data_IF_637086988928
#
_entry.id   IF_637086988928
#
_cell.length_a   1.000
_cell.length_b   1.000
_cell.length_c   1.000
_cell.angle_alpha   90.00
_cell.angle_beta   90.00
_cell.angle_gamma   90.00
#
_symmetry.space_group_name_H-M   'P 1'
#
loop_
_entity.id
_entity.type
_entity.pdbx_description
1 polymer ?
#
# COMPACT_ATOMS: atom_id res chain seq x y z
N UNK A 1 4.16 -7.04 8.46
CA UNK A 1 2.94 -6.32 7.77
C UNK A 1 3.25 -4.88 7.52
N UNK A 2 2.91 -4.63 6.91
CA UNK A 2 3.10 -3.03 6.36
C UNK A 2 2.27 -2.48 7.16
N UNK A 3 3.02 -0.91 7.70
CA UNK A 3 2.20 -0.02 8.55
C UNK A 3 1.41 1.28 7.43
N UNK A 4 0.62 1.91 8.15
CA UNK A 4 0.04 3.02 7.42
C UNK A 4 1.00 3.80 6.93
N UNK A 5 2.46 4.19 7.70
CA UNK A 5 3.68 5.03 7.61
C UNK A 5 4.44 4.80 6.11
N UNK A 6 4.07 2.99 5.87
CA UNK A 6 5.07 1.98 4.93
C UNK A 6 4.12 2.39 3.78
N UNK A 7 2.63 2.13 3.77
CA UNK A 7 1.55 2.74 2.93
C UNK A 7 1.83 3.92 2.08
N UNK A 8 1.56 4.72 3.28
CA UNK A 8 2.02 6.34 3.10
C UNK A 8 3.49 6.79 1.78
N UNK A 9 4.52 5.94 2.87
CA UNK A 9 5.80 6.11 1.82
C UNK A 9 5.64 6.00 0.42
N UNK A 10 5.27 4.52 0.03
CA UNK A 10 5.12 3.88 -1.08
C UNK A 10 4.14 4.82 -1.94
N UNK A 11 2.81 5.17 -1.46
CA UNK A 11 1.98 6.34 -2.51
C UNK A 11 2.66 7.29 -2.49
N UNK A 12 3.38 8.10 -1.92
CA UNK A 12 4.47 9.18 -2.10
C UNK A 12 5.63 8.97 -2.87
N UNK A 13 5.77 8.13 -3.30
CA UNK A 13 6.96 7.36 -4.16
C UNK A 13 6.19 6.71 -5.50
N UNK A 14 5.07 6.63 -5.54
CA UNK A 14 4.28 6.64 -6.52
C UNK A 14 4.23 7.80 -7.73
N UNK A 15 3.50 8.38 -6.59
CA UNK A 15 3.03 9.86 -7.11
C UNK A 15 4.65 10.74 -7.49
N UNK A 16 5.07 10.28 -6.77
CA UNK A 16 6.68 10.83 -7.55
C UNK A 16 6.96 10.39 -8.80
N UNK A 17 7.04 9.58 -8.66
CA UNK A 17 7.29 8.06 -9.64
C UNK A 17 6.63 8.77 -11.24
N UNK A 18 5.14 9.48 -10.87
CA UNK A 18 4.51 9.77 -12.07
C UNK A 18 4.65 10.78 -12.63
N UNK A 19 5.57 11.89 -11.42
CA UNK A 19 5.90 13.15 -12.10
C UNK A 19 7.12 12.84 -12.45
N UNK A 20 7.93 12.07 -12.70
CA UNK A 20 9.34 11.97 -13.36
C UNK A 20 8.93 11.40 -14.57
N UNK A 21 8.12 10.35 -14.86
CA UNK A 21 7.38 9.61 -15.79
C UNK A 21 7.12 11.01 -16.98
N UNK A 22 6.41 11.74 -16.45
CA UNK A 22 6.03 12.86 -17.29
C UNK A 22 7.50 13.91 -17.90
N UNK A 23 7.97 14.28 -16.68
CA UNK A 23 9.24 14.62 -17.05
C UNK A 23 10.39 14.53 -18.30
N UNK A 24 10.36 12.78 -18.16
CA UNK A 24 11.09 11.89 -18.93
C UNK A 24 10.02 12.21 -20.39
N UNK A 25 8.53 11.79 -19.99
CA UNK A 25 8.41 12.24 -21.66
C UNK A 25 8.40 13.29 -22.68
N UNK A 26 8.77 14.32 -21.87
CA UNK A 26 8.73 15.88 -22.10
C UNK A 26 10.09 15.76 -22.49
N UNK A 27 10.80 15.13 -22.15
CA UNK A 27 12.55 15.66 -22.47
C UNK A 27 12.89 14.73 -23.32
N UNK A 28 11.86 13.29 -23.84
CA UNK A 28 12.13 12.40 -24.89
C UNK A 28 13.18 11.58 -24.21
N UNK A 29 14.13 11.44 -22.99
CA UNK A 29 14.43 11.01 -22.14
C UNK A 29 14.24 9.28 -21.57
N UNK A 30 14.67 8.21 -22.34
CA UNK A 30 13.91 6.76 -22.11
C UNK A 30 15.05 5.93 -21.84
N UNK A 31 16.10 6.38 -20.77
CA UNK A 31 17.11 5.60 -20.08
C UNK A 31 16.90 3.83 -19.64
N UNK A 32 15.36 3.84 -19.26
CA UNK A 32 15.02 2.57 -18.63
C UNK A 32 14.20 2.12 -18.79
N UNK A 33 13.73 2.42 -19.80
CA UNK A 33 12.47 1.75 -20.74
C UNK A 33 12.50 1.23 -22.05
N UNK A 34 12.96 0.52 -22.45
CA UNK A 34 13.40 -0.16 -23.93
C UNK A 34 12.11 -0.21 -25.17
N UNK A 35 11.04 -0.41 -24.17
CA UNK A 35 9.69 -0.24 -24.84
C UNK A 35 9.16 0.93 -25.31
N UNK A 36 9.95 1.92 -24.93
CA UNK A 36 9.02 3.74 -25.42
C UNK A 36 9.55 3.88 -26.27
N UNK A 37 10.94 3.67 -26.54
CA UNK A 37 11.72 3.92 -27.76
C UNK A 37 11.60 3.42 -29.33
N UNK A 38 10.19 2.24 -28.82
CA UNK A 38 10.26 1.52 -30.13
C UNK A 38 8.55 2.48 -30.99
N UNK A 39 8.26 3.23 -29.76
CA UNK A 39 6.79 3.86 -30.48
C UNK A 39 7.76 5.39 -30.84
N UNK A 40 6.89 5.96 -32.32
CA UNK A 40 7.00 6.91 -32.92
C UNK A 40 5.85 8.11 -31.54
N UNK A 41 6.41 8.23 -30.90
CA UNK A 41 5.69 9.55 -29.68
C UNK A 41 5.79 10.72 -30.77
N UNK A 42 5.11 11.31 -31.59
CA UNK A 42 4.74 12.76 -31.98
C UNK A 42 4.56 13.34 -30.94
N UNK A 43 4.51 14.82 -30.75
CA UNK A 43 4.68 15.51 -29.67
C UNK A 43 2.92 15.79 -29.48
N UNK A 44 1.95 15.25 -30.54
CA UNK A 44 0.23 15.25 -29.94
C UNK A 44 0.37 13.86 -28.73
N UNK A 45 1.10 12.87 -29.11
CA UNK A 45 1.23 11.26 -28.69
C UNK A 45 1.68 11.74 -27.22
N UNK A 46 2.79 12.35 -27.06
CA UNK A 46 3.14 12.91 -25.66
C UNK A 46 2.53 14.16 -24.92
N UNK A 47 1.71 14.87 -25.03
CA UNK A 47 0.51 15.82 -24.59
C UNK A 47 0.00 14.65 -24.10
N UNK A 48 -0.94 14.08 -24.44
CA UNK A 48 -2.21 12.78 -24.64
C UNK A 48 -1.30 12.03 -23.34
N UNK A 49 -0.51 11.32 -23.33
CA UNK A 49 0.19 10.85 -22.09
C UNK A 49 0.35 11.63 -20.62
N UNK A 50 1.33 12.80 -21.14
CA UNK A 50 1.02 13.92 -19.60
C UNK A 50 -0.06 14.05 -19.40
N UNK A 51 -1.02 13.91 -19.99
CA UNK A 51 -2.32 14.19 -19.18
C UNK A 51 -2.97 13.69 -18.75
N UNK A 52 -2.79 11.99 -18.73
CA UNK A 52 -3.71 10.96 -18.92
C UNK A 52 -2.45 10.49 -17.43
N UNK A 53 -1.09 10.79 -17.57
CA UNK A 53 -0.23 10.86 -16.18
C UNK A 53 -1.15 11.74 -14.82
N UNK A 54 -0.82 13.10 -15.29
CA UNK A 54 -2.11 14.19 -14.53
C UNK A 54 -3.04 13.92 -13.88
N UNK A 55 -3.88 12.96 -14.95
CA UNK A 55 -5.33 12.56 -14.46
C UNK A 55 -5.45 11.45 -13.35
N UNK A 56 -4.42 10.52 -13.48
CA UNK A 56 -4.01 9.52 -12.65
C UNK A 56 -3.11 9.96 -11.02
N UNK A 57 -2.54 11.17 -11.28
CA UNK A 57 -1.98 11.66 -10.06
C UNK A 57 -2.93 12.02 -9.30
N UNK A 58 -3.79 13.06 -10.08
CA UNK A 58 -5.10 13.74 -9.32
C UNK A 58 -6.04 12.91 -8.89
N UNK A 59 -6.43 11.59 -9.15
CA UNK A 59 -7.60 10.56 -8.68
C UNK A 59 -6.65 10.38 -7.62
N UNK A 60 -5.53 9.36 -7.78
CA UNK A 60 -4.58 8.85 -6.59
C UNK A 60 -4.55 9.76 -5.23
N UNK A 61 -4.28 11.09 -5.64
CA UNK A 61 -4.28 12.05 -4.50
C UNK A 61 -5.28 12.45 -3.94
N UNK A 62 -6.70 12.29 -4.72
CA UNK A 62 -8.34 12.86 -4.23
C UNK A 62 -9.01 11.74 -3.82
N UNK A 63 -8.39 10.46 -4.31
CA UNK A 63 -9.23 8.70 -3.31
C UNK A 63 -7.95 8.49 -2.19
N UNK A 64 -6.80 9.11 -1.98
CA UNK A 64 -5.77 8.97 -0.99
C UNK A 64 -5.51 10.31 0.06
N UNK A 65 -6.45 11.38 -0.36
CA UNK A 65 -6.13 12.56 0.27
C UNK A 65 -6.15 12.50 1.97
N UNK A 66 -6.54 11.58 2.42
CA UNK A 66 -6.71 11.66 3.92
C UNK A 66 -5.05 11.20 4.12
N UNK A 67 -4.86 9.94 3.33
CA UNK A 67 -3.22 9.48 3.93
C UNK A 67 -2.29 10.68 3.29
N UNK A 68 -2.28 11.41 2.06
CA UNK A 68 -1.53 12.67 1.74
C UNK A 68 -1.30 13.58 2.65
N UNK A 69 -2.70 13.75 3.34
CA UNK A 69 -3.02 15.00 4.49
C UNK A 69 -1.98 14.35 6.08
N UNK A 70 -2.48 13.38 6.33
CA UNK A 70 -1.97 12.85 7.77
C UNK A 70 -0.65 12.97 8.10
N UNK A 71 0.03 13.76 8.86
CA UNK A 71 1.10 13.82 9.15
C UNK A 71 1.90 12.94 10.14
N UNK A 72 2.75 12.05 9.82
CA UNK A 72 3.38 11.11 10.65
C UNK A 72 4.19 11.83 11.65
N UNK A 73 3.87 11.20 12.70
CA UNK A 73 4.88 12.10 13.78
C UNK A 73 5.79 10.99 13.84
N UNK A 74 7.05 11.70 14.71
CA UNK A 74 8.37 10.99 15.02
C UNK A 74 7.85 9.23 16.37
N UNK A 75 7.56 9.68 16.62
CA UNK A 75 7.36 8.96 17.65
C UNK A 75 6.02 7.66 17.04
N UNK A 76 5.40 7.20 16.02
CA UNK A 76 4.91 7.13 15.15
C UNK A 76 5.84 5.73 14.42
N UNK A 77 6.92 6.44 14.01
CA UNK A 77 7.98 5.14 13.48
C UNK A 77 9.13 4.57 14.55
N UNK A 78 9.69 5.77 15.43
CA UNK A 78 10.48 5.17 16.11
C UNK A 78 10.32 5.93 17.89
N UNK A 79 9.53 5.10 18.58
CA UNK A 79 9.15 5.89 20.11
C UNK A 79 10.46 5.52 20.73
N UNK A 80 11.46 5.16 20.14
CA UNK A 80 12.75 5.28 21.38
C UNK A 80 13.78 6.13 20.38
N UNK A 81 13.32 7.01 19.45
CA UNK A 81 14.25 7.79 18.85
C UNK A 81 13.41 9.04 18.13
N UNK A 82 12.87 9.43 19.16
CA UNK A 82 11.77 10.41 19.13
C UNK A 82 12.00 11.36 20.28
N UNK A 83 11.62 12.91 19.96
CA UNK A 83 11.40 14.02 21.19
C UNK A 83 9.82 13.73 21.39
N UNK A 84 9.77 13.35 22.78
CA UNK A 84 8.43 12.90 23.56
C UNK A 84 7.46 13.55 23.64
N UNK A 85 7.92 15.37 23.86
CA UNK A 85 7.28 16.20 23.32
C UNK A 85 6.41 17.00 22.08
N UNK A 86 7.06 15.74 21.09
CA UNK A 86 6.51 15.65 19.64
C UNK A 86 4.82 14.84 19.74
N UNK A 87 5.03 14.40 20.74
CA UNK A 87 3.87 13.34 21.17
C UNK A 87 2.26 13.99 21.37
N UNK A 88 0.97 13.42 21.60
CA UNK A 88 0.17 14.12 22.17
C UNK A 88 0.15 13.59 23.92
N UNK A 89 0.14 15.24 24.58
CA UNK A 89 -0.23 14.86 26.15
C UNK A 89 -0.71 13.83 26.73
N UNK A 90 -1.51 13.28 26.09
CA UNK A 90 -2.18 11.75 26.96
C UNK A 90 -0.87 10.50 26.69
N UNK A 91 -0.45 10.56 25.55
CA UNK A 91 1.00 9.23 25.41
C UNK A 91 2.35 10.13 25.71
N UNK A 92 2.66 11.17 26.23
CA UNK A 92 3.83 11.76 26.18
C UNK A 92 4.81 11.37 27.61
N UNK A 93 3.38 10.88 28.43
CA UNK A 93 4.41 9.79 29.79
C UNK A 93 4.60 8.88 29.26
N UNK A 94 3.44 7.99 28.58
CA UNK A 94 4.13 6.58 28.39
C UNK A 94 5.12 6.44 27.39
N UNK A 95 5.66 7.64 26.60
CA UNK A 95 6.74 7.31 25.93
C UNK A 95 8.45 7.93 26.46
N UNK A 96 8.00 8.67 27.23
CA UNK A 96 8.86 8.84 27.99
C UNK A 96 9.08 7.61 29.03
N UNK A 97 8.24 7.00 29.48
CA UNK A 97 8.49 5.77 30.44
C UNK A 97 8.98 4.91 30.08
N UNK A 98 8.65 4.37 28.55
CA UNK A 98 9.03 3.11 27.85
C UNK A 98 10.37 3.82 27.44
N UNK A 99 10.86 4.56 26.91
CA UNK A 99 12.33 5.20 26.87
C UNK A 99 13.61 4.55 27.57
N UNK A 100 12.92 4.92 29.08
CA UNK A 100 13.69 4.76 29.94
C UNK A 100 13.91 3.31 30.15
N UNK A 101 13.30 2.37 29.35
CA UNK A 101 13.35 0.97 29.61
C UNK A 101 14.20 0.23 28.49
N UNK A 102 15.08 0.08 28.97
CA UNK A 102 16.43 -0.39 27.70
C UNK A 102 16.06 -2.00 27.33
N UNK A 103 15.06 -2.77 28.06
CA UNK A 103 15.10 -3.92 27.51
C UNK A 103 13.84 -3.71 26.65
N UNK A 104 12.79 -2.39 26.06
CA UNK A 104 11.97 -2.33 25.19
C UNK A 104 12.82 -2.09 24.09
N UNK A 105 14.01 -1.20 24.53
CA UNK A 105 14.69 -0.89 23.35
C UNK A 105 15.69 -1.82 22.57
N UNK A 106 16.01 -2.82 23.36
CA UNK A 106 16.44 -4.03 23.42
C UNK A 106 15.35 -5.06 22.57
N UNK A 107 13.94 -4.81 22.86
CA UNK A 107 13.34 -5.71 22.13
C UNK A 107 12.69 -5.32 20.47
N UNK A 108 12.44 -4.37 20.86
CA UNK A 108 12.60 -3.25 19.97
C UNK A 108 13.32 -3.40 18.22
N UNK A 109 14.91 -3.48 18.83
CA UNK A 109 15.52 -3.35 17.90
C UNK A 109 15.94 -4.77 17.11
N UNK A 110 15.27 -5.76 17.76
CA UNK A 110 15.18 -7.28 17.37
C UNK A 110 13.68 -7.46 16.48
N UNK A 111 12.93 -6.60 16.98
CA UNK A 111 11.49 -7.02 16.20
C UNK A 111 10.70 -6.16 15.50
N UNK A 112 10.02 -6.23 14.23
CA UNK A 112 9.79 -5.06 13.83
C UNK A 112 8.52 -4.43 14.53
N UNK A 113 7.80 -2.96 13.99
CA UNK A 113 7.24 -2.14 14.82
C UNK A 113 5.66 -2.46 15.23
N UNK A 114 5.60 -3.25 14.02
CA UNK A 114 4.24 -4.17 14.16
C UNK A 114 4.35 -5.29 15.44
N UNK A 115 5.48 -6.31 15.46
CA UNK A 115 5.71 -6.87 16.55
C UNK A 115 5.75 -6.35 17.82
N UNK A 116 6.46 -5.83 17.78
CA UNK A 116 6.69 -5.27 19.51
C UNK A 116 5.26 -4.23 19.72
N UNK A 117 4.62 -3.37 19.07
CA UNK A 117 3.38 -3.01 19.62
C UNK A 117 2.48 -3.85 20.08
N UNK A 118 1.84 -5.04 19.47
CA UNK A 118 0.99 -6.11 18.91
C UNK A 118 1.61 -7.12 20.47
N UNK A 119 2.93 -6.90 21.45
CA UNK A 119 3.07 -7.82 22.84
C UNK A 119 1.95 -6.66 23.89
N UNK A 120 1.75 -8.08 24.89
CA UNK A 120 0.23 -7.85 25.70
C UNK A 120 1.04 -7.17 26.78
N UNK A 121 2.64 -7.08 26.70
CA UNK A 121 2.75 -6.06 27.57
C UNK A 121 2.81 -4.75 27.69
N UNK A 122 3.51 -4.35 26.12
CA UNK A 122 3.44 -3.53 25.57
C UNK A 122 1.62 -2.39 26.04
N UNK A 123 0.56 -3.36 25.53
CA UNK A 123 -0.69 -2.99 25.42
C UNK A 123 -1.00 -3.22 27.01
N UNK A 124 -0.20 -3.85 28.05
CA UNK A 124 -1.13 -3.43 29.30
C UNK A 124 -0.16 -2.37 30.11
N UNK A 125 1.71 -1.85 29.59
CA UNK A 125 1.46 -0.96 30.03
C UNK A 125 1.79 0.67 29.76
N UNK A 126 1.36 0.64 28.17
CA UNK A 126 1.03 1.33 27.57
C UNK A 126 -0.50 1.73 26.92
N UNK A 127 -1.29 1.79 27.63
CA UNK A 127 -3.12 1.73 26.90
C UNK A 127 -3.43 2.86 25.79
N UNK A 128 -2.42 4.31 26.17
CA UNK A 128 -2.63 5.07 25.47
C UNK A 128 -2.17 5.39 23.79
N UNK A 129 -0.40 4.96 24.20
CA UNK A 129 0.49 4.46 23.35
C UNK A 129 -0.14 3.62 22.19
N UNK A 130 -0.40 2.37 22.80
CA UNK A 130 -1.18 1.53 21.84
C UNK A 130 -2.55 1.58 21.44
N UNK A 131 -3.11 2.62 22.20
CA UNK A 131 -4.67 2.97 21.20
C UNK A 131 -4.45 3.89 19.96
N UNK A 132 -2.96 4.51 20.10
CA UNK A 132 -2.92 5.27 18.65
C UNK A 132 -2.04 4.50 17.47
N UNK A 133 -1.02 3.58 18.22
CA UNK A 133 -0.21 2.78 17.40
C UNK A 133 -1.29 1.64 17.16
N UNK A 134 -2.35 1.58 17.49
CA UNK A 134 -3.04 0.33 16.87
C UNK A 134 -4.30 1.19 15.23
N UNK A 135 -4.09 2.11 15.81
CA UNK A 135 -4.97 3.00 14.33
C UNK A 135 -3.72 2.70 13.07
N UNK A 136 -2.73 3.04 13.52
CA UNK A 136 -1.74 3.04 12.43
C UNK A 136 -1.29 1.90 12.24
N UNK A 137 -0.90 0.72 13.01
CA UNK A 137 -1.19 -0.71 12.23
C UNK A 137 -2.44 -1.63 11.36
N UNK A 138 -3.67 -0.96 12.40
CA UNK A 138 -4.70 -1.49 11.59
C UNK A 138 -5.32 -0.31 10.27
N UNK A 139 -4.36 0.25 10.09
CA UNK A 139 -4.78 1.25 8.73
C UNK A 139 -4.29 0.90 7.37
N UNK A 140 -5.02 -0.08 6.73
CA UNK A 140 -5.27 -0.68 5.54
C UNK A 140 -5.21 -1.88 4.94
N UNK A 141 -5.93 -2.59 4.91
CA UNK A 141 -5.77 -3.80 4.44
C UNK A 141 -6.16 -3.29 2.92
N UNK A 142 -6.70 -2.67 2.65
CA UNK A 142 -6.87 -2.64 1.05
C UNK A 142 -6.25 -1.43 0.43
N UNK A 143 -4.59 -0.68 1.17
CA UNK A 143 -3.77 -0.17 0.48
C UNK A 143 -2.90 -1.40 -0.08
N UNK A 144 -2.55 -2.46 0.34
CA UNK A 144 -1.74 -3.11 0.26
C UNK A 144 -2.23 -4.55 -0.27
N UNK A 145 -3.14 -4.16 -0.62
CA UNK A 145 -4.64 -5.10 -1.80
C UNK A 145 -3.63 -4.86 -3.51
N UNK A 146 -3.21 -3.61 -3.23
CA UNK A 146 -2.39 -2.82 -4.56
C UNK A 146 -0.76 -3.29 -4.80
N UNK A 147 -0.27 -4.14 -4.05
CA UNK A 147 1.12 -4.45 -4.39
C UNK A 147 0.61 -5.99 -4.62
N UNK A 148 -0.18 -7.06 -4.33
CA UNK A 148 -0.36 -7.81 -4.95
C UNK A 148 -1.35 -7.82 -6.12
N UNK A 149 -2.21 -7.35 -5.67
CA UNK A 149 -3.41 -6.66 -6.79
C UNK A 149 -2.75 -6.15 -7.99
N UNK A 150 -2.01 -5.33 -7.90
CA UNK A 150 -0.88 -4.88 -9.61
C UNK A 150 -0.55 -6.04 -9.75
N UNK A 151 0.30 -6.58 -9.25
CA UNK A 151 1.16 -8.24 -9.46
C UNK A 151 0.09 -8.80 -10.12
N UNK A 152 -0.93 -9.13 -9.56
CA UNK A 152 -2.13 -10.32 -10.03
C UNK A 152 -2.73 -9.63 -11.30
N UNK A 153 -2.83 -8.29 -11.27
CA UNK A 153 -3.29 -7.56 -12.36
C UNK A 153 -2.62 -7.88 -13.81
N UNK A 154 -1.06 -7.62 -13.53
CA UNK A 154 -0.28 -7.61 -14.59
C UNK A 154 -0.10 -9.37 -15.00
N UNK A 155 -0.52 -9.71 -14.16
CA UNK A 155 -0.28 -11.58 -14.13
C UNK A 155 -1.22 -11.67 -15.28
N UNK A 156 -2.59 -11.52 -14.77
CA UNK A 156 -4.02 -11.47 -15.71
C UNK A 156 -3.85 -11.19 -16.97
N UNK A 157 -3.57 -9.53 -16.89
CA UNK A 157 -2.98 -8.98 -18.56
C UNK A 157 -2.19 -9.65 -19.44
N UNK A 158 -1.66 -9.96 -18.72
CA UNK A 158 -0.43 -10.96 -19.79
C UNK A 158 -0.26 -12.06 -20.25
N UNK A 159 -1.03 -12.73 -19.32
CA UNK A 159 -1.07 -14.33 -19.03
C UNK A 159 -2.30 -15.31 -18.97
N UNK A 160 -3.38 -14.61 -18.85
CA UNK A 160 -4.97 -15.11 -18.55
C UNK A 160 -5.72 -14.14 -18.73
N UNK A 161 -5.53 -13.28 -19.83
CA UNK A 161 -6.33 -12.20 -20.95
C UNK A 161 -7.67 -12.86 -21.23
N UNK A 162 -7.59 -14.16 -21.49
CA UNK A 162 -9.03 -14.79 -22.21
C UNK A 162 -9.43 -15.50 -20.76
N UNK A 163 -9.02 -15.80 -19.83
CA UNK A 163 -9.89 -16.44 -18.90
C UNK A 163 -10.46 -15.40 -17.56
N UNK A 164 -10.17 -14.27 -17.73
CA UNK A 164 -10.81 -13.70 -16.41
C UNK A 164 -10.92 -11.95 -16.91
N UNK A 165 -12.38 -11.63 -16.69
CA UNK A 165 -12.58 -10.29 -16.65
C UNK A 165 -12.25 -9.37 -15.54
N UNK A 166 -11.34 -8.48 -15.57
CA UNK A 166 -10.95 -7.77 -14.21
C UNK A 166 -12.02 -6.40 -14.41
N UNK A 167 -12.85 -5.83 -15.16
CA UNK A 167 -13.50 -5.17 -15.56
C UNK A 167 -14.72 -4.90 -15.22
N UNK A 168 -15.47 -6.19 -15.44
CA UNK A 168 -16.91 -6.70 -15.24
C UNK A 168 -17.19 -7.27 -14.20
N UNK A 169 -15.95 -8.47 -13.36
CA UNK A 169 -16.70 -9.47 -12.68
C UNK A 169 -15.91 -9.16 -11.47
N UNK A 170 -15.06 -8.79 -11.25
CA UNK A 170 -14.67 -8.45 -10.19
C UNK A 170 -13.54 -10.00 -9.64
N UNK A 171 -13.24 -9.93 -10.51
CA UNK A 171 -12.49 -12.10 -10.85
C UNK A 171 -10.70 -11.24 -10.09
N UNK A 172 -10.70 -9.71 -9.63
CA UNK A 172 -9.18 -9.50 -8.67
C UNK A 172 -9.42 -9.98 -7.37
N UNK A 173 -10.66 -9.77 -7.30
CA UNK A 173 -11.14 -9.84 -5.22
C UNK A 173 -11.17 -11.56 -4.76
N UNK A 174 -11.87 -11.84 -6.12
CA UNK A 174 -11.34 -13.46 -5.88
C UNK A 174 -9.91 -14.13 -5.83
N UNK A 175 -9.30 -13.65 -6.89
CA UNK A 175 -7.73 -13.89 -6.78
C UNK A 175 -6.64 -13.24 -5.95
N UNK A 176 -7.31 -12.60 -5.33
CA UNK A 176 -6.77 -11.46 -3.84
C UNK A 176 -7.37 -12.41 -2.62
N UNK A 177 -8.56 -12.98 -2.44
CA UNK A 177 -8.70 -13.97 -1.46
C UNK A 177 -8.23 -14.91 -1.35
N UNK A 178 -8.17 -15.80 -0.09
CA UNK A 178 -7.32 -17.01 -0.26
C UNK A 178 -8.78 -18.17 0.12
N UNK A 179 -9.75 -17.47 -0.65
CA UNK A 179 -10.85 -18.38 -0.49
C UNK A 179 -10.79 -19.26 -2.01
N UNK A 180 -10.77 -20.53 -1.23
CA UNK A 180 -11.06 -21.56 -2.03
C UNK A 180 -12.03 -21.83 -2.88
N UNK A 181 -12.61 -21.72 -4.07
CA UNK A 181 -13.88 -22.31 -4.44
C UNK A 181 -14.32 -23.85 -4.27
N UNK A 182 -15.40 -24.15 -3.93
CA UNK A 182 -16.02 -25.15 -3.72
C UNK A 182 -16.00 -25.69 -4.23
N UNK A 183 -15.40 -26.74 -5.01
CA UNK A 183 -14.90 -27.20 -6.72
C UNK A 183 -16.61 -28.13 -6.67
N UNK A 184 -16.04 -29.26 -5.34
CA UNK A 184 -17.46 -30.19 -5.41
C UNK A 184 -18.50 -29.55 -5.17
N UNK A 185 -19.29 -28.71 -4.47
CA UNK A 185 -20.38 -28.22 -4.38
C UNK A 185 -20.86 -27.48 -5.82
N UNK A 186 -19.72 -26.75 -6.37
CA UNK A 186 -19.70 -26.07 -7.98
C UNK A 186 -20.34 -27.35 -8.78
N UNK A 187 -19.22 -28.33 -8.74
CA UNK A 187 -19.71 -29.53 -9.91
C UNK A 187 -21.01 -30.32 -9.58
N UNK A 188 -21.43 -30.50 -8.35
CA UNK A 188 -22.45 -31.10 -7.81
C UNK A 188 -24.19 -30.00 -8.83
N UNK A 189 -23.63 -28.98 -8.73
CA UNK A 189 -25.16 -27.86 -9.36
C UNK A 189 -24.80 -27.46 -10.29
N UNK A 190 -23.83 -27.64 -11.56
CA UNK A 190 -23.14 -27.51 -12.75
C UNK A 190 -24.41 -28.42 -13.48
N UNK A 191 -25.11 -28.02 -14.26
CA UNK A 191 -25.97 -28.34 -15.05
C UNK A 191 -25.35 -28.59 -16.18
N UNK A 192 -25.26 -29.57 -17.32
CA UNK A 192 -24.16 -30.36 -17.93
C UNK A 192 -25.01 -29.31 -19.18
N UNK A 193 -23.88 -28.27 -19.83
CA UNK A 193 -24.60 -28.05 -21.34
C UNK A 193 -24.19 -29.04 -22.03
N UNK A 194 -25.23 -29.48 -22.54
CA UNK A 194 -25.16 -30.66 -23.84
C UNK A 194 -24.87 -30.07 -24.83
N UNK A 195 -23.51 -30.56 -25.16
CA UNK A 195 -23.06 -30.38 -26.89
C UNK A 195 -24.02 -30.76 -28.10
N UNK A 196 -24.42 -29.71 -28.67
CA UNK A 196 -25.31 -29.61 -29.76
C UNK A 196 -24.69 -30.82 -30.67
#
# INVERSE_FOLDING_TARGET
MMTLTDCKQVMIAFAEMLNFFQVNLKLQQFHNKSKLVEIDLCENGISIYCDHLSALKNDLETRFANLFNFTIQPWMTDPFDCDPHSAQDKIQEEVIEMKCKEEFQIKFKKESLSEFCQSDTVKSLYPNLWSQMSKILWCFPTLCVDKTGFSTMNHILQKERNRFDIISCGDIHICLSSIKPDIEFLAENHQSQGSP
#
